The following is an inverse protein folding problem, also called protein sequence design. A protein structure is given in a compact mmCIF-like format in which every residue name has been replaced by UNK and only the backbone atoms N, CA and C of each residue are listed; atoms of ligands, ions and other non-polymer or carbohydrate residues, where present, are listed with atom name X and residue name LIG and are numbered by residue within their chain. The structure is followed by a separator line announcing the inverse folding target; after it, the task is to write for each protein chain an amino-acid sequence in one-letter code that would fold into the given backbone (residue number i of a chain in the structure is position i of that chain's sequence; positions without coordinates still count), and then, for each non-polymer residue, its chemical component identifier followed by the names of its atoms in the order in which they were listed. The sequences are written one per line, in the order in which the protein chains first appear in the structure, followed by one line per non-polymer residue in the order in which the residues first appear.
data_IF_446957105680
#
_entry.id   IF_446957105680
#
_cell.length_a   1.000
_cell.length_b   1.000
_cell.length_c   1.000
_cell.angle_alpha   90.00
_cell.angle_beta   90.00
_cell.angle_gamma   90.00
#
_symmetry.space_group_name_H-M   'P 1'
#
loop_
_entity.id
_entity.type
_entity.pdbx_description
1 polymer ?
#
# COMPACT_ATOMS: atom_id res chain seq x y z
N UNK A 1 22.59 -33.87 -43.77
CA UNK A 1 22.20 -32.36 -43.83
C UNK A 1 21.66 -32.27 -41.91
N UNK A 2 22.41 -31.93 -41.58
CA UNK A 2 21.82 -31.28 -40.11
C UNK A 2 21.70 -29.98 -39.42
N UNK A 3 20.35 -29.43 -39.85
CA UNK A 3 19.65 -28.47 -39.20
C UNK A 3 20.14 -27.66 -37.89
N UNK A 4 21.25 -26.57 -37.42
CA UNK A 4 20.94 -26.27 -36.42
C UNK A 4 20.09 -25.03 -35.82
N UNK A 5 18.96 -25.46 -35.41
CA UNK A 5 18.39 -24.32 -34.55
C UNK A 5 18.94 -23.49 -33.53
N UNK A 6 19.07 -22.37 -34.13
CA UNK A 6 19.68 -21.65 -32.65
C UNK A 6 18.44 -20.34 -32.54
N UNK A 7 18.40 -20.96 -31.11
CA UNK A 7 17.01 -20.21 -30.00
C UNK A 7 17.73 -18.84 -29.91
N UNK A 8 16.98 -17.86 -30.54
CA UNK A 8 17.72 -16.08 -29.99
C UNK A 8 16.86 -16.67 -28.64
N UNK A 9 17.52 -16.17 -27.30
CA UNK A 9 16.76 -15.71 -26.38
C UNK A 9 16.76 -13.72 -26.61
N UNK A 10 15.20 -13.66 -26.81
CA UNK A 10 14.97 -12.20 -26.64
C UNK A 10 15.33 -12.04 -24.99
N UNK A 11 16.42 -11.23 -24.58
CA UNK A 11 16.22 -10.50 -23.62
C UNK A 11 15.07 -9.34 -23.16
N UNK A 12 14.09 -9.77 -23.05
CA UNK A 12 13.19 -8.23 -22.84
C UNK A 12 13.80 -7.58 -21.23
N UNK A 13 14.73 -6.46 -21.56
CA UNK A 13 15.18 -5.62 -20.61
C UNK A 13 13.67 -5.02 -20.38
N UNK A 14 12.88 -5.36 -19.22
CA UNK A 14 12.11 -4.08 -18.21
C UNK A 14 12.85 -2.61 -18.37
N UNK A 15 12.35 -1.59 -18.93
CA UNK A 15 12.49 -0.06 -18.36
C UNK A 15 13.15 -0.54 -17.17
N UNK A 16 14.21 0.17 -17.20
CA UNK A 16 14.61 0.88 -15.58
C UNK A 16 13.83 2.24 -15.44
N UNK A 17 12.85 2.17 -13.94
CA UNK A 17 12.58 3.37 -13.93
C UNK A 17 12.76 4.39 -13.53
N UNK A 18 13.00 5.79 -14.31
CA UNK A 18 13.87 6.52 -15.17
C UNK A 18 13.96 6.99 -13.20
N UNK A 19 15.18 7.82 -12.20
CA UNK A 19 15.00 8.72 -11.26
C UNK A 19 14.38 9.74 -11.52
N UNK A 20 13.24 10.24 -10.69
CA UNK A 20 12.77 11.56 -10.60
C UNK A 20 14.00 12.71 -10.68
N UNK A 21 15.06 12.38 -9.87
CA UNK A 21 15.95 12.96 -9.48
C UNK A 21 15.56 13.60 -7.90
N UNK A 22 16.51 14.69 -7.18
CA UNK A 22 16.46 15.11 -5.91
C UNK A 22 15.15 15.61 -5.11
N UNK A 23 14.69 15.37 -3.89
CA UNK A 23 13.13 15.81 -3.92
C UNK A 23 13.42 17.02 -2.58
N UNK A 24 12.30 18.25 -3.38
CA UNK A 24 12.70 19.49 -2.71
C UNK A 24 11.24 20.18 -2.14
N UNK A 25 11.30 20.75 -1.51
CA UNK A 25 10.33 21.43 -0.73
C UNK A 25 9.82 22.30 -2.06
N UNK A 26 8.36 22.44 -2.56
CA UNK A 26 7.09 23.14 -3.20
C UNK A 26 6.45 23.62 -2.16
N UNK A 27 7.12 25.05 -1.82
CA UNK A 27 5.66 25.90 -1.10
C UNK A 27 4.79 26.19 -1.57
N UNK A 28 4.26 26.30 -3.00
CA UNK A 28 2.73 26.36 -3.33
C UNK A 28 1.84 25.84 -2.81
N UNK A 29 2.05 24.18 -2.31
CA UNK A 29 1.26 23.03 -2.16
C UNK A 29 1.88 22.31 -0.49
N UNK A 30 2.57 23.25 -0.22
CA UNK A 30 3.19 22.64 0.74
C UNK A 30 3.47 20.94 1.05
N UNK A 31 4.33 20.33 -0.40
CA UNK A 31 4.37 19.34 -0.51
C UNK A 31 5.90 19.07 -0.85
N UNK A 32 6.48 18.01 -0.64
CA UNK A 32 7.61 17.63 -1.83
C UNK A 32 7.83 17.33 -3.01
N UNK A 33 8.63 17.85 -3.75
CA UNK A 33 8.61 17.47 -5.53
C UNK A 33 9.76 16.72 -5.44
N UNK A 34 10.09 15.80 -6.49
CA UNK A 34 11.43 14.79 -7.02
C UNK A 34 11.41 14.87 -7.83
N UNK A 35 12.79 15.52 -8.77
CA UNK A 35 12.76 15.62 -9.91
C UNK A 35 12.60 16.60 -10.68
N UNK A 36 12.18 17.32 -11.84
CA UNK A 36 11.37 18.07 -12.71
C UNK A 36 10.71 17.25 -13.88
N UNK A 37 9.99 18.40 -14.72
CA UNK A 37 9.34 17.65 -15.83
C UNK A 37 8.51 16.89 -15.86
N UNK A 38 7.77 15.97 -16.88
CA UNK A 38 7.23 15.22 -16.84
C UNK A 38 7.42 13.85 -15.98
N UNK A 39 8.69 13.69 -16.08
CA UNK A 39 8.86 12.33 -14.70
C UNK A 39 9.06 13.33 -13.35
N UNK A 40 8.11 14.07 -12.93
CA UNK A 40 8.29 14.78 -11.54
C UNK A 40 7.57 13.61 -10.44
N UNK A 41 7.92 14.11 -9.50
CA UNK A 41 6.68 13.02 -8.09
C UNK A 41 6.25 14.02 -7.24
N UNK A 42 5.33 13.71 -6.67
CA UNK A 42 5.04 14.34 -5.42
C UNK A 42 4.85 13.39 -4.41
N UNK A 43 5.40 13.72 -3.70
CA UNK A 43 5.23 12.97 -2.29
C UNK A 43 4.09 13.14 -1.44
N UNK A 44 3.82 12.00 -1.10
CA UNK A 44 2.26 12.20 0.01
C UNK A 44 2.96 12.25 1.21
N UNK A 45 2.70 13.35 2.00
CA UNK A 45 3.17 13.81 2.91
C UNK A 45 2.87 12.97 4.08
N UNK A 46 1.86 11.98 4.69
CA UNK A 46 1.66 11.29 5.79
C UNK A 46 2.33 9.73 5.37
N UNK A 47 2.63 9.51 4.46
CA UNK A 47 3.31 8.51 4.19
C UNK A 47 5.06 8.55 4.29
N UNK A 48 5.49 9.76 4.70
CA UNK A 48 7.24 9.67 5.35
C UNK A 48 7.60 8.83 6.23
N UNK A 49 8.48 8.16 6.21
CA UNK A 49 8.89 7.25 6.83
C UNK A 49 9.96 8.20 8.08
N UNK A 50 10.17 7.08 9.25
CA UNK A 50 10.11 8.05 10.04
C UNK A 50 11.52 8.07 9.56
N UNK A 51 12.82 7.40 9.24
CA UNK A 51 14.38 7.69 8.65
C UNK A 51 14.36 9.12 7.57
N UNK A 52 13.11 9.44 7.17
CA UNK A 52 13.14 10.62 6.35
C UNK A 52 13.95 10.13 4.96
N UNK A 53 14.04 9.27 4.88
CA UNK A 53 14.44 8.31 3.39
C UNK A 53 13.66 7.90 2.61
N UNK A 54 12.38 7.53 2.78
CA UNK A 54 11.76 6.70 1.91
C UNK A 54 10.29 8.02 2.15
N UNK A 55 9.18 7.38 0.84
CA UNK A 55 7.70 7.82 0.93
C UNK A 55 7.15 6.99 -0.31
N UNK A 56 5.86 7.17 -0.34
CA UNK A 56 5.32 7.47 -1.20
C UNK A 56 4.73 8.50 -1.75
N UNK A 57 4.76 8.38 -3.45
CA UNK A 57 4.75 9.34 -4.05
C UNK A 57 3.95 9.08 -5.47
N UNK A 58 3.35 9.73 -5.98
CA UNK A 58 2.61 9.47 -7.28
C UNK A 58 3.43 10.18 -8.04
N UNK A 59 3.61 9.62 -9.40
CA UNK A 59 3.86 10.60 -10.72
C UNK A 59 2.97 11.02 -11.53
N UNK A 60 2.77 12.37 -11.70
CA UNK A 60 2.38 13.10 -12.91
C UNK A 60 3.15 13.13 -14.21
N UNK A 61 2.18 13.01 -15.58
CA UNK A 61 2.96 13.58 -16.45
C UNK A 61 2.90 15.18 -16.89
N UNK A 62 2.70 15.86 -16.01
CA UNK A 62 2.46 16.87 -16.31
C UNK A 62 3.24 18.01 -14.95
N UNK A 63 4.45 18.77 -15.53
CA UNK A 63 5.13 19.76 -14.68
C UNK A 63 4.51 20.95 -13.84
N UNK A 64 4.61 21.26 -13.29
CA UNK A 64 3.96 22.39 -12.53
C UNK A 64 3.81 23.62 -13.26
N UNK A 65 2.65 24.48 -13.22
CA UNK A 65 1.46 24.24 -11.92
C UNK A 65 0.89 22.53 -11.91
N UNK A 66 1.03 21.94 -11.03
CA UNK A 66 0.42 20.75 -11.00
C UNK A 66 -0.95 20.63 -11.28
N UNK A 67 -1.93 20.21 -12.47
CA UNK A 67 -3.10 19.89 -13.03
C UNK A 67 -3.31 18.84 -12.01
N UNK A 68 -4.05 18.34 -11.75
CA UNK A 68 -4.63 16.94 -11.04
C UNK A 68 -4.57 16.60 -12.69
N UNK A 69 -3.63 15.09 -12.61
CA UNK A 69 -3.48 14.41 -13.69
C UNK A 69 -4.94 13.56 -13.74
N UNK A 70 -5.49 13.54 -15.42
CA UNK A 70 -6.60 12.80 -16.42
C UNK A 70 -5.71 11.68 -16.29
N UNK A 71 -6.04 11.16 -15.88
CA UNK A 71 -5.73 9.29 -15.88
C UNK A 71 -5.00 8.88 -15.16
N UNK A 72 -4.61 7.54 -15.82
CA UNK A 72 -3.53 6.89 -14.87
C UNK A 72 -2.57 7.63 -14.08
N UNK A 73 -2.12 7.08 -12.97
CA UNK A 73 -0.99 7.59 -12.05
C UNK A 73 -0.10 6.39 -11.68
N UNK A 74 1.05 6.75 -11.90
CA UNK A 74 2.13 5.65 -11.30
C UNK A 74 2.32 6.25 -9.41
N UNK A 75 1.79 5.27 -8.85
CA UNK A 75 1.81 5.31 -7.62
C UNK A 75 3.25 4.50 -6.71
N UNK A 76 4.27 4.86 -6.51
CA UNK A 76 5.61 4.49 -6.11
C UNK A 76 6.19 4.31 -4.62
N UNK A 77 7.23 3.71 -4.52
CA UNK A 77 8.22 3.94 -2.88
C UNK A 77 9.45 4.43 -3.71
N UNK A 78 9.72 6.01 -3.01
CA UNK A 78 10.56 6.61 -3.61
C UNK A 78 11.44 6.80 -2.44
N UNK A 79 13.21 6.95 -2.71
CA UNK A 79 14.10 7.50 -1.59
C UNK A 79 14.13 8.98 -1.86
N UNK A 80 13.98 9.91 -0.63
CA UNK A 80 13.80 11.10 -0.92
C UNK A 80 15.17 12.09 -1.10
N UNK A 81 16.57 11.45 -1.29
CA UNK A 81 17.59 12.01 -1.29
C UNK A 81 18.23 12.15 -2.57
N UNK A 82 17.67 10.88 -3.46
CA UNK A 82 18.12 11.39 -5.07
C UNK A 82 16.84 11.08 -5.73
N UNK A 83 15.46 10.90 -4.90
CA UNK A 83 14.23 10.52 -6.38
C UNK A 83 14.33 9.33 -6.98
N UNK A 84 15.06 8.59 -5.97
CA UNK A 84 15.25 7.38 -6.77
C UNK A 84 13.89 6.22 -6.18
N UNK A 85 13.37 5.39 -7.80
CA UNK A 85 11.86 4.96 -7.48
C UNK A 85 12.37 3.80 -7.37
N UNK A 86 12.32 3.02 -6.28
CA UNK A 86 12.75 1.86 -5.49
C UNK A 86 11.23 0.35 -5.76
N UNK A 87 10.44 0.88 -5.69
CA UNK A 87 8.83 0.11 -6.92
C UNK A 87 7.93 0.60 -7.18
N UNK A 88 7.16 0.01 -7.45
CA UNK A 88 5.73 0.33 -8.02
C UNK A 88 4.81 0.00 -7.08
N UNK A 89 3.44 0.51 -6.36
CA UNK A 89 2.93 -0.39 -5.93
C UNK A 89 1.84 -1.14 -6.77
N UNK A 90 0.88 -2.00 -6.16
CA UNK A 90 0.00 -2.57 -7.20
C UNK A 90 -1.03 -1.86 -8.16
N UNK A 91 -1.72 -1.13 -7.22
CA UNK A 91 -2.62 -0.31 -7.80
C UNK A 91 -2.30 1.22 -8.64
N UNK A 92 -2.45 1.01 -9.75
CA UNK A 92 -2.97 1.90 -11.07
C UNK A 92 -4.05 3.11 -10.32
N UNK A 93 -3.75 4.23 -9.70
CA UNK A 93 -4.55 4.96 -9.48
C UNK A 93 -4.18 6.49 -8.96
N UNK A 94 -4.44 7.08 -9.21
CA UNK A 94 -5.96 7.99 -9.15
C UNK A 94 -6.82 8.58 -10.48
N UNK A 95 -8.10 8.24 -10.64
CA UNK A 95 -8.84 9.12 -11.97
C UNK A 95 -9.60 9.95 -10.91
N UNK A 96 -9.48 10.94 -11.39
CA UNK A 96 -9.53 12.22 -11.12
C UNK A 96 -10.93 13.19 -11.33
N UNK A 97 -11.84 11.89 -11.75
CA UNK A 97 -13.44 12.25 -12.24
C UNK A 97 -14.09 12.88 -11.25
N UNK A 98 -15.33 13.26 -11.27
CA UNK A 98 -16.26 14.29 -10.08
C UNK A 98 -16.27 13.04 -9.10
N UNK A 99 -16.47 12.13 -9.51
CA UNK A 99 -16.15 11.10 -8.32
C UNK A 99 -15.61 10.81 -7.15
N UNK A 100 -14.08 11.34 -7.51
CA UNK A 100 -12.98 11.71 -6.59
C UNK A 100 -12.90 12.59 -5.43
N UNK A 101 -13.57 13.29 -5.52
CA UNK A 101 -13.69 14.59 -4.36
C UNK A 101 -13.95 13.97 -3.45
N UNK A 102 -14.05 12.54 -3.05
CA UNK A 102 -15.27 12.19 -2.03
C UNK A 102 -14.09 10.87 -1.09
N UNK A 103 -12.27 10.94 -0.61
CA UNK A 103 -12.15 10.22 0.57
C UNK A 103 -11.74 8.93 -0.08
N UNK A 104 -10.60 9.00 -0.93
CA UNK A 104 -9.52 8.26 -1.60
C UNK A 104 -8.55 8.54 -0.81
N UNK A 105 -8.25 7.82 0.24
CA UNK A 105 -6.55 7.83 1.03
C UNK A 105 -5.50 7.15 0.93
N UNK A 106 -4.40 7.49 1.02
CA UNK A 106 -3.00 6.77 1.11
C UNK A 106 -2.45 7.17 2.42
N UNK A 107 -2.20 5.75 3.04
CA UNK A 107 -1.53 5.51 4.13
C UNK A 107 -0.29 4.91 4.16
N UNK A 108 0.41 5.26 4.73
CA UNK A 108 1.76 4.02 5.14
C UNK A 108 2.14 4.06 6.33
N UNK A 109 2.34 3.05 6.86
CA UNK A 109 2.21 2.70 8.40
C UNK A 109 3.93 1.79 8.03
N UNK A 110 4.58 2.71 8.75
CA UNK A 110 6.10 2.33 9.03
C UNK A 110 6.40 1.88 10.43
N UNK A 111 7.36 0.65 10.30
CA UNK A 111 8.16 0.16 11.59
C UNK A 111 9.44 1.60 11.96
N UNK A 112 9.34 1.55 12.92
CA UNK A 112 10.51 2.54 13.82
C UNK A 112 11.28 2.76 13.00
N UNK A 113 12.22 1.87 12.45
CA UNK A 113 13.78 1.63 12.04
C UNK A 113 13.25 1.49 10.22
N UNK A 114 12.27 1.97 9.88
CA UNK A 114 11.73 2.15 8.30
C UNK A 114 11.82 0.90 7.58
N UNK A 115 11.80 -0.38 7.87
CA UNK A 115 12.63 -1.55 7.71
C UNK A 115 11.29 -2.08 7.20
N UNK A 116 9.76 -1.70 7.45
CA UNK A 116 8.81 -2.76 6.84
C UNK A 116 7.80 -1.23 6.50
N UNK A 117 7.33 -1.67 5.58
CA UNK A 117 5.99 -1.10 5.38
C UNK A 117 4.37 -1.55 5.24
N UNK A 118 3.45 -1.31 5.77
CA UNK A 118 2.05 -1.47 5.35
C UNK A 118 1.81 0.10 4.36
N UNK A 119 0.99 -0.56 3.34
CA UNK A 119 0.20 0.52 2.70
C UNK A 119 -1.10 0.34 2.50
N UNK A 120 -1.74 1.38 2.73
CA UNK A 120 -3.60 1.43 2.56
C UNK A 120 -3.66 2.36 2.00
N UNK A 121 -4.44 1.61 0.48
CA UNK A 121 -5.37 2.57 0.03
C UNK A 121 -6.62 2.77 -0.04
N UNK A 122 -7.44 3.39 0.58
CA UNK A 122 -8.86 3.09 1.03
C UNK A 122 -9.90 4.07 0.68
N UNK A 123 -11.19 3.59 0.19
CA UNK A 123 -11.96 4.53 0.10
C UNK A 123 -13.04 5.10 0.48
N UNK A 124 -14.51 5.73 0.56
CA UNK A 124 -15.21 5.89 1.79
C UNK A 124 -15.11 5.17 2.72
N UNK A 125 -15.10 3.90 2.25
CA UNK A 125 -16.22 2.63 3.46
C UNK A 125 -15.02 1.48 3.48
N UNK A 126 -14.47 1.20 2.98
CA UNK A 126 -13.45 0.07 2.46
C UNK A 126 -11.41 0.45 2.02
N UNK A 127 -10.88 -0.54 3.10
CA UNK A 127 -9.78 -0.67 1.86
C UNK A 127 -9.65 -1.06 1.06
N UNK A 128 -9.52 -0.91 0.00
CA UNK A 128 -9.31 -1.41 -1.01
C UNK A 128 -8.06 -2.43 -1.57
N UNK A 129 -6.80 -2.11 -0.85
CA UNK A 129 -5.47 -2.64 -1.13
C UNK A 129 -4.84 -2.45 0.35
N UNK A 130 -4.43 -3.28 0.78
CA UNK A 130 -3.17 -3.70 1.86
C UNK A 130 -2.04 -4.04 1.26
N UNK A 131 -1.11 -3.57 1.73
CA UNK A 131 -0.04 -4.47 1.02
C UNK A 131 1.02 -4.11 2.10
N UNK A 132 1.98 -5.20 2.49
CA UNK A 132 3.16 -5.24 2.99
C UNK A 132 4.81 -5.02 1.87
N UNK A 133 5.77 -4.49 2.50
CA UNK A 133 7.07 -4.02 1.67
C UNK A 133 7.84 -4.22 3.11
N UNK A 134 9.12 -4.32 2.36
CA UNK A 134 9.75 -4.97 3.44
C UNK A 134 11.04 -4.30 2.74
N UNK A 135 11.71 -3.37 3.41
CA UNK A 135 13.09 -2.90 2.73
C UNK A 135 13.99 -2.94 3.32
N UNK A 136 15.11 -4.01 2.51
CA UNK A 136 16.72 -4.40 2.71
C UNK A 136 17.45 -3.38 2.74
N UNK A 137 18.93 -4.24 3.04
CA UNK A 137 20.12 -3.38 2.54
C UNK A 137 20.10 -2.72 0.89
N UNK A 138 20.90 -1.94 1.13
CA UNK A 138 20.78 -1.35 -0.17
C UNK A 138 19.54 -0.65 -1.01
N UNK A 139 18.67 -0.13 -0.01
CA UNK A 139 17.54 0.15 0.01
C UNK A 139 16.61 -0.72 -1.25
N UNK A 140 17.05 -2.13 -1.38
CA UNK A 140 15.95 -2.91 -2.27
C UNK A 140 14.91 -2.84 -1.58
N UNK A 141 13.68 -3.10 -2.19
CA UNK A 141 12.42 -2.93 -1.94
C UNK A 141 11.63 -4.46 -2.45
N UNK A 142 10.88 -5.12 -0.98
CA UNK A 142 10.28 -6.51 -1.78
C UNK A 142 8.95 -6.16 -1.21
N UNK A 143 8.56 -6.92 -1.98
CA UNK A 143 6.54 -6.58 -2.27
C UNK A 143 6.43 -6.02 -3.63
N UNK A 144 5.08 -6.05 -3.99
CA UNK A 144 3.84 -5.38 -2.44
C UNK A 144 3.47 -7.22 -2.68
N UNK A 145 3.08 -7.40 -1.34
CA UNK A 145 2.44 -8.77 -0.96
C UNK A 145 1.27 -8.04 -0.22
N UNK A 146 -0.13 -8.75 -0.85
CA UNK A 146 -1.60 -8.35 -0.31
C UNK A 146 -1.81 -8.99 0.31
N UNK A 147 -2.01 -8.24 1.38
CA UNK A 147 -2.36 -8.80 2.81
C UNK A 147 -3.63 -8.80 3.01
N UNK A 148 -4.89 -8.25 2.23
CA UNK A 148 -6.22 -8.13 2.10
C UNK A 148 -6.81 -9.90 1.97
N UNK A 149 -5.69 -10.26 0.39
CA UNK A 149 -5.72 -11.57 0.29
C UNK A 149 -5.41 -13.02 1.71
N UNK A 150 -4.74 -12.55 2.67
CA UNK A 150 -4.40 -13.15 3.27
C UNK A 150 -5.35 -13.24 4.75
N UNK A 151 -5.95 -11.83 4.94
CA UNK A 151 -7.02 -11.60 6.08
C UNK A 151 -8.10 -11.45 6.03
N UNK A 152 -8.54 -11.70 4.70
CA UNK A 152 -10.12 -11.41 4.89
C UNK A 152 -10.31 -12.87 4.72
N UNK A 153 -9.95 -14.00 4.20
CA UNK A 153 -10.84 -15.21 4.18
C UNK A 153 -11.02 -16.27 5.52
N UNK A 154 -9.85 -15.72 6.62
CA UNK A 154 -10.29 -16.35 7.78
C UNK A 154 -11.04 -15.51 8.97
N UNK A 155 -11.15 -14.10 8.46
CA UNK A 155 -12.45 -13.18 8.76
C UNK A 155 -13.52 -13.92 8.63
N UNK A 156 -14.45 -13.92 7.20
CA UNK A 156 -15.35 -14.17 6.71
C UNK A 156 -16.13 -15.74 7.27
N UNK A 157 -14.96 -16.55 7.45
CA UNK A 157 -15.59 -17.62 8.31
C UNK A 157 -15.44 -17.38 9.68
N UNK A 158 -15.74 -16.45 10.35
CA UNK A 158 -15.84 -16.00 11.84
C UNK A 158 -17.27 -15.28 11.65
N UNK A 159 -18.21 -14.49 10.69
CA UNK A 159 -19.40 -14.59 10.42
C UNK A 159 -20.45 -15.55 10.43
N UNK A 160 -21.55 -15.40 11.04
CA UNK A 160 -22.67 -16.38 10.95
C UNK A 160 -22.96 -16.91 9.25
N UNK A 161 -23.62 -17.90 9.18
CA UNK A 161 -23.67 -18.10 7.64
C UNK A 161 -24.83 -17.50 7.17
N UNK A 162 -25.87 -16.88 7.90
CA UNK A 162 -26.63 -15.60 6.74
C UNK A 162 -26.32 -14.57 7.26
N UNK A 163 -24.99 -14.39 7.82
CA UNK A 163 -23.85 -13.20 7.11
C UNK A 163 -23.14 -13.32 6.28
N UNK A 164 -22.25 -14.06 6.18
CA UNK A 164 -21.18 -14.86 5.86
C UNK A 164 -21.57 -14.89 3.79
N UNK A 165 -22.99 -14.85 3.47
CA UNK A 165 -23.33 -15.00 2.36
C UNK A 165 -23.87 -13.53 1.79
N UNK A 166 -23.73 -12.31 2.66
CA UNK A 166 -23.97 -11.28 1.94
C UNK A 166 -23.19 -10.86 1.15
N UNK A 167 -23.50 -10.93 -0.31
CA UNK A 167 -22.93 -10.31 -1.35
C UNK A 167 -22.38 -8.52 -0.82
N UNK A 168 -21.47 -7.71 -0.13
CA UNK A 168 -20.95 -6.90 0.41
C UNK A 168 -20.74 -6.59 1.22
N UNK A 169 -20.10 -7.43 1.91
CA UNK A 169 -19.47 -7.46 3.30
C UNK A 169 -18.22 -6.13 3.01
N UNK A 170 -17.83 -5.03 3.80
CA UNK A 170 -16.63 -4.38 3.37
C UNK A 170 -15.84 -4.42 4.71
N UNK A 171 -14.80 -4.55 4.01
CA UNK A 171 -13.48 -4.95 5.26
C UNK A 171 -13.14 -3.52 5.18
N UNK A 172 -12.77 -2.98 6.32
CA UNK A 172 -11.74 -1.50 6.32
C UNK A 172 -10.82 -1.89 7.67
N UNK A 173 -9.58 -0.99 7.31
CA UNK A 173 -8.56 -1.13 8.35
C UNK A 173 -9.19 -0.13 9.29
N UNK A 174 -10.24 -0.50 10.37
CA UNK A 174 -10.31 0.57 11.20
C UNK A 174 -10.23 0.25 13.00
N UNK A 175 -9.75 0.71 13.83
CA UNK A 175 -9.63 0.59 15.08
C UNK A 175 -11.16 1.20 15.63
N UNK A 176 -11.65 0.11 16.86
CA UNK A 176 -12.74 0.53 17.37
C UNK A 176 -12.76 1.76 18.36
N UNK A 177 -11.47 1.92 18.38
CA UNK A 177 -11.21 3.09 20.04
C UNK A 177 -10.84 4.58 19.13
N UNK A 178 -11.31 5.56 19.22
CA UNK A 178 -10.77 6.19 19.03
C UNK A 178 -9.00 7.42 18.97
N UNK A 179 -8.69 6.51 19.54
CA UNK A 179 -6.96 6.76 20.29
C UNK A 179 -6.52 5.57 19.95
N UNK A 180 -7.07 4.52 19.56
CA UNK A 180 -6.26 3.13 19.31
C UNK A 180 -5.37 3.68 17.74
N UNK A 181 -4.45 3.12 17.60
CA UNK A 181 -3.62 2.77 16.31
C UNK A 181 -4.59 1.94 15.55
N UNK A 182 -4.60 2.18 14.43
CA UNK A 182 -5.19 1.24 13.55
C UNK A 182 -4.65 0.26 12.82
N UNK A 183 -2.87 0.64 12.36
CA UNK A 183 -1.94 -0.38 12.03
C UNK A 183 -0.56 -0.30 12.97
N UNK A 184 0.09 -1.56 13.12
CA UNK A 184 1.15 -0.98 14.02
C UNK A 184 1.91 -2.16 12.88
N UNK A 185 3.60 -2.02 12.81
CA UNK A 185 4.53 -2.95 12.20
C UNK A 185 5.82 -2.15 13.24
N UNK A 186 6.47 -3.73 13.65
CA UNK A 186 7.81 -3.64 13.77
C UNK A 186 8.95 -3.85 13.30
N UNK A 187 10.08 -3.52 13.79
CA UNK A 187 11.16 -4.16 12.42
C UNK A 187 11.90 -5.17 12.72
N UNK A 188 10.98 -6.68 13.08
CA UNK A 188 11.17 -7.35 12.86
C UNK A 188 9.86 -8.13 12.02
N UNK A 189 8.96 -7.15 11.54
CA UNK A 189 8.21 -7.26 10.68
C UNK A 189 6.75 -8.11 11.38
N UNK A 190 6.70 -8.14 12.98
CA UNK A 190 5.59 -8.49 13.52
C UNK A 190 4.37 -7.14 13.27
N UNK A 191 3.17 -7.23 13.19
CA UNK A 191 2.49 -6.38 12.65
C UNK A 191 1.11 -7.11 13.38
N UNK A 192 0.34 -5.82 13.81
CA UNK A 192 -1.14 -5.81 14.41
C UNK A 192 -1.60 -5.05 13.74
N UNK A 193 -3.37 -5.19 13.17
CA UNK A 193 -4.10 -4.52 12.27
C UNK A 193 -5.58 -4.57 13.02
N UNK A 194 -6.10 -3.27 13.04
CA UNK A 194 -7.40 -3.52 13.41
C UNK A 194 -8.49 -3.58 12.41
N UNK A 195 -9.31 -3.98 12.36
CA UNK A 195 -10.11 -4.43 10.95
C UNK A 195 -11.66 -4.45 11.49
N UNK A 196 -12.29 -3.68 10.63
CA UNK A 196 -13.43 -3.61 10.63
C UNK A 196 -14.14 -4.17 9.34
N UNK A 197 -14.89 -5.07 9.95
CA UNK A 197 -16.16 -6.03 8.33
C UNK A 197 -17.21 -5.58 9.21
N UNK A 198 -17.89 -4.55 7.69
CA UNK A 198 -19.46 -3.68 8.39
C UNK A 198 -20.66 -4.60 6.89
N UNK A 199 -21.37 -4.98 7.67
CA UNK A 199 -22.03 -6.10 6.96
C UNK A 199 -23.53 -4.94 5.91
N UNK A 200 -23.67 -5.63 4.70
CA UNK A 200 -24.67 -4.57 4.13
C UNK A 200 -25.50 -3.87 4.27
N UNK A 201 -26.27 -3.13 4.24
CA UNK A 201 -27.59 -2.11 4.16
C UNK A 201 -27.47 -2.15 5.71
N UNK A 202 -26.74 -1.00 6.52
CA UNK A 202 -26.37 -0.42 7.32
C UNK A 202 -26.57 -1.73 8.44
N UNK A 203 -25.58 -2.60 8.22
CA UNK A 203 -25.90 -3.98 9.37
C UNK A 203 -24.80 -3.59 10.32
N UNK A 204 -24.33 -4.61 11.41
CA UNK A 204 -23.59 -4.34 12.22
C UNK A 204 -22.23 -4.23 11.67
N UNK A 205 -21.25 -3.38 12.18
CA UNK A 205 -20.09 -3.24 12.60
C UNK A 205 -19.22 -4.30 13.28
N UNK A 206 -18.49 -5.30 12.72
CA UNK A 206 -17.11 -6.18 13.66
C UNK A 206 -16.17 -6.03 13.41
N UNK A 207 -15.15 -5.40 14.75
CA UNK A 207 -14.63 -5.48 14.86
C UNK A 207 -13.50 -6.60 15.15
N UNK A 208 -12.17 -6.30 14.44
CA UNK A 208 -11.32 -7.68 14.96
C UNK A 208 -9.80 -6.93 14.99
N UNK A 209 -9.01 -7.75 15.62
CA UNK A 209 -7.17 -7.39 15.76
C UNK A 209 -7.04 -8.48 15.11
N UNK A 210 -5.88 -8.23 14.01
CA UNK A 210 -5.37 -9.17 13.58
C UNK A 210 -3.64 -9.40 13.55
N UNK A 211 -3.05 -10.40 14.27
CA UNK A 211 -1.53 -10.33 14.27
C UNK A 211 -0.91 -11.32 13.35
N UNK A 212 -0.22 -10.95 12.87
CA UNK A 212 0.42 -11.65 11.77
C UNK A 212 2.00 -10.92 11.70
N UNK A 213 3.16 -11.78 11.07
CA UNK A 213 4.04 -11.61 10.93
C UNK A 213 4.58 -11.92 9.48
N UNK A 214 5.84 -10.70 9.13
CA UNK A 214 6.06 -10.57 7.43
C UNK A 214 7.47 -12.22 7.05
N UNK A 215 7.61 -12.62 6.96
CA UNK A 215 8.28 -13.99 6.41
C UNK A 215 9.32 -13.52 5.28
N UNK A 216 10.56 -13.22 5.53
CA UNK A 216 11.59 -12.91 4.79
C UNK A 216 12.12 -14.38 3.54
N UNK A 217 11.77 -14.70 2.28
CA UNK A 217 11.92 -15.57 1.48
C UNK A 217 13.73 -15.64 2.01
N UNK A 218 14.38 -16.97 1.82
CA UNK A 218 15.49 -17.44 2.14
C UNK A 218 16.87 -17.20 0.56
N UNK A 219 16.03 -17.03 -0.15
CA UNK A 219 16.63 -16.45 -1.51
C UNK A 219 16.81 -14.74 -1.37
N UNK A 220 17.87 -14.55 -2.08
CA UNK A 220 18.15 -13.16 -1.80
C UNK A 220 17.28 -11.85 -3.15
N UNK A 221 16.85 -13.00 -3.81
CA UNK A 221 15.53 -12.49 -4.61
C UNK A 221 14.75 -12.96 -4.96
N UNK A 222 14.10 -13.43 -3.23
CA UNK A 222 12.58 -14.00 -2.79
C UNK A 222 11.49 -12.93 -2.77
N UNK A 223 10.67 -12.88 -2.57
CA UNK A 223 9.27 -11.76 -2.52
C UNK A 223 9.16 -12.42 -1.22
N UNK A 224 8.68 -10.69 -0.37
CA UNK A 224 7.81 -11.21 1.12
C UNK A 224 6.88 -11.35 0.85
N UNK A 225 6.56 -12.49 2.18
CA UNK A 225 5.02 -13.18 2.63
C UNK A 225 4.97 -12.75 3.71
N UNK A 226 3.29 -13.14 3.99
CA UNK A 226 3.30 -13.15 5.82
C UNK A 226 2.60 -14.36 5.84
N UNK A 227 2.46 -14.63 7.37
CA UNK A 227 1.25 -15.04 8.15
C UNK A 227 0.56 -14.86 8.87
N UNK A 228 -0.67 -14.83 8.84
CA UNK A 228 -1.55 -14.85 10.28
C UNK A 228 -0.95 -15.55 11.80
N UNK A 229 -1.00 -14.72 12.53
CA UNK A 229 -0.89 -15.53 13.79
C UNK A 229 -2.24 -15.92 14.58
N UNK A 230 -2.64 -14.71 14.75
CA UNK A 230 -4.10 -14.96 15.55
C UNK A 230 -5.01 -13.72 15.08
N UNK A 231 -6.63 -14.18 15.29
CA UNK A 231 -7.19 -12.82 15.04
C UNK A 231 -8.19 -12.86 16.16
N UNK A 232 -7.99 -11.85 16.76
CA UNK A 232 -9.23 -11.66 17.95
C UNK A 232 -10.84 -10.72 17.41
N UNK A 233 -11.09 -11.36 18.37
CA UNK A 233 -12.89 -10.60 18.03
C UNK A 233 -12.90 -9.47 19.25
N UNK A 234 -13.31 -8.03 18.30
CA UNK A 234 -13.23 -7.08 19.92
C UNK A 234 -14.94 -6.82 19.97
N UNK A 235 -15.44 -7.01 19.36
CA UNK A 235 -16.78 -6.77 19.16
C UNK A 235 -17.46 -6.51 18.07
N UNK A 236 -18.99 -6.03 18.22
CA UNK A 236 -19.65 -5.46 17.31
C UNK A 236 -20.42 -3.83 17.62
N UNK A 237 -20.39 -3.07 16.65
CA UNK A 237 -21.46 -2.23 17.10
C UNK A 237 -22.82 -2.44 15.96
N UNK A 238 -23.62 -1.79 16.97
CA UNK A 238 -24.78 -1.95 15.66
C UNK A 238 -24.70 -0.49 14.86
N UNK A 239 -25.39 -0.80 13.62
CA UNK A 239 -25.55 1.19 13.27
C UNK A 239 -27.17 1.53 13.54
N UNK A 240 -26.91 2.65 14.01
CA UNK A 240 -28.30 3.31 14.25
C UNK A 240 -29.27 4.09 13.46
#
# INVERSE_FOLDING_TARGET
MRSTIIAVLAITSSPALADTGPCKPYPPLEVLVCGSGDGAAIVIRDTISPSKKFALAWRTVAAPPFQEPEGQIDLVVIRLDDGGILSRTSTEYWDTGESHANRLQEHAFWSPGSKFMIREFSSRFSSDVVELYMIGAEDIVRGPFDLLSLIEPPLRKRLKPNEADADGFTLALAAKGENEKTVEIDDRGRFRIEVMLWAPKNGPMYYYTVHGEAVRAKSATGNISAHIVSIRYRGVEKSN
#
